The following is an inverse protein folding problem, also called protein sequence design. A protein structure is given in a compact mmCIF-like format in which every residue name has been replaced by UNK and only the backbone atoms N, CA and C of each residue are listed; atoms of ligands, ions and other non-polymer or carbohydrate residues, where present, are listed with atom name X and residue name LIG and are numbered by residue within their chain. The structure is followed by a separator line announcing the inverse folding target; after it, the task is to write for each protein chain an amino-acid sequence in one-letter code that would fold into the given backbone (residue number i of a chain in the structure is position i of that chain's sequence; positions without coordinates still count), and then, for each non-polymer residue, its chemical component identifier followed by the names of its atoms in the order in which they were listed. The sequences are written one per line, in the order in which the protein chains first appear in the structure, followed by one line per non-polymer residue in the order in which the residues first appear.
data_IF_846609526521
#
_entry.id   IF_846609526521
#
_cell.length_a   1.000
_cell.length_b   1.000
_cell.length_c   1.000
_cell.angle_alpha   90.00
_cell.angle_beta   90.00
_cell.angle_gamma   90.00
#
_symmetry.space_group_name_H-M   'P 1'
#
loop_
_entity.id
_entity.type
_entity.pdbx_description
1 polymer ?
#
# COMPACT_ATOMS: atom_id res chain seq x y z
N UNK A 1 22.18 31.61 68.69
CA UNK A 1 21.03 30.66 69.30
C UNK A 1 20.48 31.06 68.97
N UNK A 2 19.73 30.75 67.34
CA UNK A 2 19.36 29.67 66.60
C UNK A 2 18.07 29.23 66.99
N UNK A 3 17.28 29.22 66.38
CA UNK A 3 16.80 27.97 65.63
C UNK A 3 15.32 28.61 64.91
N UNK A 4 15.99 28.41 63.60
CA UNK A 4 14.98 28.73 62.51
C UNK A 4 15.00 27.32 61.53
N UNK A 5 13.75 26.78 61.65
CA UNK A 5 13.65 25.41 60.44
C UNK A 5 12.04 24.94 60.53
N UNK A 6 10.86 25.28 60.28
CA UNK A 6 11.20 24.81 58.35
C UNK A 6 9.62 23.95 58.11
N UNK A 7 8.62 24.67 57.52
CA UNK A 7 7.52 24.06 57.56
C UNK A 7 6.93 22.48 56.76
N UNK A 8 7.49 21.31 57.45
CA UNK A 8 7.67 20.35 56.41
C UNK A 8 6.06 19.57 56.28
N UNK A 9 5.44 19.66 55.87
CA UNK A 9 4.02 19.58 54.83
C UNK A 9 3.85 18.58 53.38
N UNK A 10 4.70 17.48 53.92
CA UNK A 10 4.82 16.57 53.00
C UNK A 10 3.44 15.88 52.42
N UNK A 11 2.61 16.98 51.49
CA UNK A 11 1.64 16.45 50.78
C UNK A 11 1.92 15.48 49.55
N UNK A 12 2.20 14.35 50.14
CA UNK A 12 2.33 12.97 49.20
C UNK A 12 1.27 13.35 48.06
N UNK A 13 1.68 13.54 46.96
CA UNK A 13 1.06 13.92 45.06
C UNK A 13 1.10 11.41 45.32
N UNK A 14 -0.19 10.97 45.77
CA UNK A 14 -0.46 9.55 44.77
C UNK A 14 -0.80 10.00 43.35
N UNK A 15 0.82 9.41 43.36
CA UNK A 15 0.59 8.92 41.71
C UNK A 15 -0.87 8.22 41.39
N UNK A 16 -2.07 8.33 40.82
CA UNK A 16 -3.24 7.89 40.90
C UNK A 16 -2.46 7.17 39.14
N UNK A 17 -2.22 5.70 39.32
CA UNK A 17 -2.55 5.05 38.18
C UNK A 17 -3.93 4.99 37.74
N UNK A 18 -4.15 5.33 35.98
CA UNK A 18 -5.23 4.85 35.56
C UNK A 18 -4.93 3.98 34.52
N UNK A 19 -5.55 3.17 34.38
CA UNK A 19 -5.86 2.03 33.00
C UNK A 19 -7.07 1.88 32.47
N UNK A 20 -7.00 2.15 31.08
CA UNK A 20 -7.74 2.11 29.95
C UNK A 20 -7.85 0.29 29.64
N UNK A 21 -9.01 -0.33 29.66
CA UNK A 21 -9.51 -1.42 29.31
C UNK A 21 -10.26 -0.79 27.73
N UNK A 22 -9.59 -1.52 26.57
CA UNK A 22 -10.21 -1.44 25.38
C UNK A 22 -10.96 -2.82 24.72
N UNK A 23 -12.50 -3.38 24.61
CA UNK A 23 -12.56 -4.36 24.24
C UNK A 23 -13.19 -4.08 22.81
N UNK A 24 -12.53 -4.94 21.94
CA UNK A 24 -12.37 -4.92 20.75
C UNK A 24 -13.71 -5.79 20.24
N UNK A 25 -14.59 -5.59 19.37
CA UNK A 25 -15.84 -6.22 18.58
C UNK A 25 -15.40 -5.96 17.25
N UNK A 26 -15.74 -7.10 16.48
CA UNK A 26 -15.89 -6.89 15.01
C UNK A 26 -17.38 -7.00 14.14
N UNK A 27 -17.54 -5.50 13.78
CA UNK A 27 -19.00 -5.08 13.50
C UNK A 27 -19.67 -5.58 12.51
N UNK A 28 -18.73 -5.60 11.66
CA UNK A 28 -18.86 -5.94 9.82
C UNK A 28 -17.68 -6.73 9.47
N UNK A 29 -18.31 -7.53 8.71
CA UNK A 29 -17.14 -8.21 7.89
C UNK A 29 -16.59 -7.19 7.03
N UNK A 30 -14.78 -7.28 6.36
CA UNK A 30 -14.23 -6.13 6.37
C UNK A 30 -14.41 -6.22 4.49
N UNK A 31 -15.34 -5.10 4.43
CA UNK A 31 -15.48 -4.96 2.61
C UNK A 31 -14.59 -5.50 1.41
N UNK A 32 -15.23 -6.05 0.85
CA UNK A 32 -14.59 -6.58 -0.73
C UNK A 32 -13.64 -5.54 -1.05
N UNK A 33 -12.54 -5.65 -0.80
CA UNK A 33 -11.54 -4.78 -1.85
C UNK A 33 -11.47 -4.96 -3.48
N UNK A 34 -11.23 -3.87 -3.94
CA UNK A 34 -11.16 -4.36 -5.76
C UNK A 34 -9.62 -4.39 -5.72
N UNK A 35 -9.89 -5.53 -6.89
CA UNK A 35 -8.62 -6.70 -7.30
C UNK A 35 -7.99 -5.30 -7.80
N UNK A 36 -7.04 -4.41 -7.50
CA UNK A 36 -6.00 -3.57 -8.36
C UNK A 36 -4.28 -4.09 -7.92
N UNK A 37 -4.02 -4.37 -9.24
CA UNK A 37 -2.78 -4.20 -9.24
C UNK A 37 -2.03 -2.96 -9.54
N UNK A 38 -1.16 -2.91 -9.02
CA UNK A 38 -0.40 -1.30 -9.94
C UNK A 38 1.25 -1.96 -10.11
N UNK A 39 1.33 -1.72 -11.75
CA UNK A 39 2.76 -1.55 -11.69
C UNK A 39 3.71 -0.34 -12.21
N UNK A 40 4.50 0.18 -11.35
CA UNK A 40 5.11 1.23 -11.56
C UNK A 40 6.75 1.61 -11.62
N UNK A 41 7.18 2.02 -12.79
CA UNK A 41 8.38 2.11 -13.09
C UNK A 41 9.17 3.10 -11.90
N UNK A 42 10.30 2.85 -11.10
CA UNK A 42 10.93 3.02 -9.82
C UNK A 42 11.11 4.77 -9.82
N UNK A 43 10.07 5.06 -9.02
CA UNK A 43 10.24 6.57 -8.71
C UNK A 43 11.66 6.87 -7.74
N UNK A 44 11.73 8.63 -7.93
CA UNK A 44 13.10 8.67 -6.79
C UNK A 44 12.55 8.17 -5.28
N UNK A 45 13.05 7.94 -4.89
CA UNK A 45 13.18 7.32 -3.42
C UNK A 45 12.11 8.32 -2.27
N UNK A 46 12.67 9.32 -2.58
CA UNK A 46 11.81 10.54 -1.78
C UNK A 46 10.10 10.55 -2.21
N UNK A 47 9.82 10.31 -3.78
CA UNK A 47 8.68 9.77 -3.97
C UNK A 47 8.18 8.92 -3.88
N UNK A 48 8.59 7.97 -4.10
CA UNK A 48 8.58 6.42 -3.40
C UNK A 48 7.82 6.48 -2.17
N UNK A 49 8.66 6.92 -1.11
CA UNK A 49 8.58 7.39 0.23
C UNK A 49 6.78 7.54 -0.02
N UNK A 50 6.59 8.46 -0.44
CA UNK A 50 5.12 9.59 -0.04
C UNK A 50 4.10 8.25 -0.66
N UNK A 51 4.34 7.55 -1.63
CA UNK A 51 3.43 6.69 -2.64
C UNK A 51 3.11 5.43 -1.66
N UNK A 52 4.31 5.03 -0.99
CA UNK A 52 3.49 4.02 -0.18
C UNK A 52 2.16 4.34 0.39
N UNK A 53 1.68 4.84 1.40
CA UNK A 53 0.82 5.19 2.06
C UNK A 53 -0.51 5.62 1.15
N UNK A 54 -0.28 6.13 0.50
CA UNK A 54 -1.78 6.55 -0.92
C UNK A 54 -1.45 5.65 -1.10
N UNK A 55 -0.72 4.17 -1.78
CA UNK A 55 -1.03 3.25 -2.21
C UNK A 55 -1.85 1.96 -1.43
N UNK A 56 -1.09 2.15 0.13
CA UNK A 56 -1.89 1.40 0.94
C UNK A 56 -3.18 1.81 0.83
N UNK A 57 -4.01 3.29 1.03
CA UNK A 57 -5.27 4.35 1.32
C UNK A 57 -6.15 3.66 -0.04
N UNK A 58 -5.27 3.29 -1.31
CA UNK A 58 -6.27 3.37 -2.16
C UNK A 58 -6.35 1.56 -2.52
N UNK A 59 -6.22 0.64 -1.50
CA UNK A 59 -6.62 -0.61 -1.25
C UNK A 59 -6.24 -1.63 -2.56
N UNK A 60 -4.51 -0.80 -3.08
CA UNK A 60 -3.73 -2.01 -4.29
C UNK A 60 -3.71 -2.79 -3.01
N UNK A 61 -4.30 -4.21 -3.90
CA UNK A 61 -3.18 -5.49 -3.62
C UNK A 61 -1.98 -6.05 -3.82
N UNK A 62 -1.74 -5.57 -4.67
CA UNK A 62 -0.36 -5.99 -5.10
C UNK A 62 0.36 -4.68 -6.18
N UNK A 63 1.70 -4.32 -5.68
CA UNK A 63 2.75 -3.65 -5.99
C UNK A 63 3.96 -4.20 -6.34
N UNK A 64 3.98 -3.62 -7.53
CA UNK A 64 5.26 -4.27 -8.56
C UNK A 64 5.91 -3.30 -9.07
N UNK A 65 7.22 -2.92 -8.00
CA UNK A 65 7.98 -1.74 -8.65
C UNK A 65 9.12 -2.41 -9.81
N UNK A 66 9.52 -1.80 -11.09
CA UNK A 66 10.09 -2.06 -11.81
C UNK A 66 11.31 -1.18 -12.11
N UNK A 67 12.22 -1.88 -12.37
CA UNK A 67 13.59 -1.05 -12.90
C UNK A 67 13.25 -0.33 -14.70
N UNK A 68 13.02 0.37 -14.62
CA UNK A 68 13.10 1.59 -16.17
C UNK A 68 14.41 1.81 -16.62
N UNK A 69 14.56 1.87 -17.95
CA UNK A 69 15.73 2.32 -18.31
C UNK A 69 16.33 3.79 -18.27
N UNK A 70 15.13 4.51 -17.53
CA UNK A 70 15.90 5.99 -17.10
C UNK A 70 16.11 6.03 -15.93
N UNK A 71 15.76 4.66 -14.96
CA UNK A 71 15.90 5.03 -13.43
C UNK A 71 17.16 4.30 -13.32
N UNK A 72 17.81 5.56 -12.19
CA UNK A 72 18.76 5.61 -11.41
C UNK A 72 19.94 4.22 -11.23
N UNK A 73 20.64 3.21 -11.15
CA UNK A 73 20.99 2.25 -10.84
C UNK A 73 21.21 2.29 -8.87
N UNK A 74 21.72 3.66 -9.05
CA UNK A 74 22.14 4.10 -7.26
C UNK A 74 20.80 4.08 -6.23
N UNK A 75 19.51 4.09 -6.66
CA UNK A 75 18.31 3.98 -6.00
C UNK A 75 17.98 2.55 -5.82
N UNK A 76 18.48 1.69 -5.92
CA UNK A 76 18.34 0.36 -6.13
C UNK A 76 19.50 -0.58 -4.86
N UNK A 77 20.01 0.27 -4.36
CA UNK A 77 21.72 -0.01 -3.71
C UNK A 77 21.80 1.15 -2.43
N UNK A 78 21.05 1.74 -2.83
CA UNK A 78 21.05 3.13 -1.19
C UNK A 78 20.61 2.64 -0.32
N UNK A 79 21.33 2.49 0.62
CA UNK A 79 20.31 1.70 2.46
C UNK A 79 19.38 2.61 2.52
N UNK A 80 19.20 3.37 1.95
CA UNK A 80 17.57 4.72 1.98
C UNK A 80 16.62 4.30 0.98
N UNK A 81 17.07 3.47 0.10
CA UNK A 81 15.97 2.46 -0.65
C UNK A 81 14.96 2.77 0.19
N UNK A 82 13.82 3.21 -0.08
CA UNK A 82 12.07 2.56 0.73
C UNK A 82 11.56 1.89 -0.08
N UNK A 83 12.37 0.42 -0.73
CA UNK A 83 12.16 -0.91 -0.93
C UNK A 83 12.56 -2.16 0.30
N UNK A 84 12.66 -1.16 1.13
CA UNK A 84 13.33 -2.60 2.46
C UNK A 84 11.99 -2.38 3.02
N UNK A 85 11.70 -3.23 3.88
CA UNK A 85 10.48 -3.73 4.53
C UNK A 85 10.61 -2.70 5.87
N UNK A 86 11.46 -2.69 6.48
CA UNK A 86 11.77 -1.69 8.00
C UNK A 86 11.05 -0.30 7.51
N UNK A 87 11.28 0.32 5.94
CA UNK A 87 11.14 1.62 5.96
C UNK A 87 10.03 1.59 5.05
N UNK A 88 9.38 0.51 4.07
CA UNK A 88 8.05 0.40 3.78
C UNK A 88 6.85 0.45 5.08
N UNK A 89 7.11 -0.85 5.51
CA UNK A 89 6.03 -1.41 6.26
C UNK A 89 5.49 -0.53 7.35
N UNK A 90 5.92 0.37 7.85
CA UNK A 90 5.61 1.46 8.69
C UNK A 90 4.75 2.66 7.61
N UNK A 91 4.87 3.11 6.57
CA UNK A 91 4.29 4.09 5.29
C UNK A 91 3.31 3.15 4.95
N UNK A 92 2.84 1.82 4.43
CA UNK A 92 2.02 1.02 4.25
C UNK A 92 1.05 0.95 5.60
N UNK A 93 1.67 0.22 6.46
CA UNK A 93 0.54 0.48 7.56
C UNK A 93 -0.39 1.80 7.67
N UNK A 94 0.51 3.03 7.91
CA UNK A 94 -0.41 4.08 8.14
C UNK A 94 -1.19 4.35 6.89
N UNK A 95 -0.93 4.12 5.97
CA UNK A 95 -2.13 3.91 4.74
C UNK A 95 -2.95 2.94 4.51
N UNK A 96 -2.92 1.93 5.31
CA UNK A 96 -4.19 1.14 5.52
C UNK A 96 -4.79 1.40 6.81
N UNK A 97 -4.54 2.32 7.58
CA UNK A 97 -5.03 2.67 9.13
C UNK A 97 -6.00 4.19 8.47
N UNK A 98 -5.46 5.04 7.22
CA UNK A 98 -5.43 6.00 6.93
C UNK A 98 -7.52 5.64 6.02
N UNK A 99 -7.25 4.09 5.16
CA UNK A 99 -7.92 4.07 4.10
C UNK A 99 -9.12 3.01 4.99
N UNK A 100 -8.62 2.23 6.02
CA UNK A 100 -9.68 1.30 7.09
C UNK A 100 -9.51 0.50 6.25
N UNK A 101 -8.52 -0.51 6.00
CA UNK A 101 -8.19 -1.37 5.19
C UNK A 101 -7.81 -2.25 5.95
N UNK A 102 -7.66 -3.87 5.93
CA UNK A 102 -7.65 -4.92 6.86
C UNK A 102 -6.23 -5.85 6.05
N UNK A 103 -6.06 -5.58 5.06
CA UNK A 103 -5.10 -6.95 3.68
C UNK A 103 -4.03 -5.96 3.48
N UNK A 104 -2.82 -6.30 3.92
CA UNK A 104 -1.35 -6.00 3.82
C UNK A 104 -1.01 -5.99 2.19
N UNK A 105 -1.03 -5.31 1.37
CA UNK A 105 -0.35 -5.33 -0.36
C UNK A 105 0.65 -6.00 -0.43
N UNK A 106 0.90 -6.96 -1.29
CA UNK A 106 2.22 -7.55 -1.60
C UNK A 106 2.86 -6.32 -2.48
N UNK A 107 3.97 -6.56 -2.03
CA UNK A 107 4.83 -5.75 -2.50
C UNK A 107 5.94 -6.59 -3.75
N UNK A 108 6.38 -6.86 -4.93
CA UNK A 108 7.41 -7.65 -5.87
C UNK A 108 8.03 -6.39 -5.71
N UNK A 109 9.46 -6.18 -6.29
CA UNK A 109 10.38 -5.88 -7.01
C UNK A 109 11.32 -6.42 -7.74
N UNK A 110 11.49 -5.87 -9.03
CA UNK A 110 11.74 -6.90 -10.34
C UNK A 110 13.22 -5.61 -10.63
N UNK A 111 13.75 -6.53 -11.43
CA UNK A 111 14.96 -5.57 -11.32
C UNK A 111 14.81 -4.95 -13.32
N UNK A 112 13.60 -5.46 -13.76
CA UNK A 112 14.20 -5.69 -15.11
C UNK A 112 12.60 -5.91 -15.72
N UNK A 113 12.15 -4.98 -16.79
CA UNK A 113 11.02 -4.49 -17.16
C UNK A 113 10.67 -5.13 -18.02
N UNK A 114 11.50 -5.60 -19.21
CA UNK A 114 10.89 -6.60 -20.40
C UNK A 114 10.68 -7.90 -19.96
N UNK A 115 11.92 -8.92 -18.89
CA UNK A 115 11.46 -9.94 -18.51
C UNK A 115 10.05 -10.21 -18.26
N UNK A 116 10.10 -9.35 -17.06
CA UNK A 116 8.61 -9.03 -16.22
C UNK A 116 7.35 -8.91 -17.25
N UNK A 117 7.44 -8.11 -18.61
CA UNK A 117 6.03 -8.05 -19.31
C UNK A 117 6.51 -9.51 -20.26
N UNK A 118 7.27 -10.15 -20.31
CA UNK A 118 7.28 -11.21 -21.12
C UNK A 118 6.92 -12.61 -21.15
N UNK A 119 7.47 -12.44 -19.43
CA UNK A 119 7.43 -14.01 -19.15
C UNK A 119 6.27 -14.34 -17.62
N UNK A 120 6.80 -12.90 -16.68
CA UNK A 120 6.43 -12.87 -15.56
C UNK A 120 4.69 -12.40 -15.08
N UNK A 121 4.25 -11.41 -15.95
CA UNK A 121 3.18 -10.65 -15.73
C UNK A 121 1.78 -11.49 -15.66
N UNK A 122 2.01 -12.59 -16.78
CA UNK A 122 0.76 -13.69 -16.74
C UNK A 122 0.82 -14.88 -16.17
N UNK A 123 2.11 -15.16 -15.11
CA UNK A 123 1.73 -15.84 -14.30
C UNK A 123 1.36 -14.82 -12.65
N UNK A 124 1.73 -13.79 -12.67
CA UNK A 124 1.81 -12.83 -11.48
C UNK A 124 0.01 -12.23 -11.59
N UNK A 125 -0.90 -12.17 -12.66
CA UNK A 125 -2.39 -11.37 -12.28
C UNK A 125 -2.70 -12.72 -12.93
N UNK A 126 -4.26 -12.31 -12.58
CA UNK A 126 -5.46 -13.21 -13.13
C UNK A 126 -5.50 -12.63 -14.49
N UNK A 127 -6.03 -14.08 -15.06
CA UNK A 127 -6.34 -14.22 -16.94
C UNK A 127 -7.26 -13.32 -17.04
N UNK A 128 -8.23 -13.04 -16.40
CA UNK A 128 -9.23 -12.02 -16.79
C UNK A 128 -8.81 -10.55 -16.56
N UNK A 129 -8.05 -10.20 -15.58
CA UNK A 129 -7.45 -9.07 -15.21
C UNK A 129 -7.13 -7.93 -16.63
N UNK A 130 -8.16 -7.09 -16.54
CA UNK A 130 -8.06 -5.62 -17.74
C UNK A 130 -6.71 -4.96 -17.37
N UNK A 131 -6.06 -4.50 -18.55
CA UNK A 131 -4.52 -4.18 -18.52
C UNK A 131 -4.89 -2.64 -18.94
N UNK A 132 -4.38 -1.99 -18.02
CA UNK A 132 -4.59 -0.25 -18.00
C UNK A 132 -3.19 0.30 -18.61
N UNK A 133 -3.10 0.85 -19.41
CA UNK A 133 -1.73 2.04 -19.41
C UNK A 133 -2.16 3.00 -18.90
N UNK A 134 -1.65 4.30 -17.92
CA UNK A 134 -1.84 5.46 -17.68
C UNK A 134 -1.07 5.91 -19.07
N UNK A 135 -1.23 6.70 -19.79
CA UNK A 135 -0.90 7.53 -21.17
C UNK A 135 -1.59 8.84 -20.81
N UNK A 136 -0.85 9.88 -20.82
CA UNK A 136 -1.15 11.52 -21.03
C UNK A 136 -1.54 12.28 -22.47
N UNK A 137 -1.41 10.94 -23.68
CA UNK A 137 -2.24 11.13 -25.03
C UNK A 137 -3.65 11.39 -24.95
N UNK A 138 -4.50 11.33 -26.10
CA UNK A 138 -5.51 10.98 -26.18
C UNK A 138 -5.90 9.52 -26.35
N UNK A 139 -6.41 9.24 -25.38
CA UNK A 139 -6.89 7.50 -25.32
C UNK A 139 -8.18 7.91 -24.72
N UNK A 140 -8.98 6.30 -25.18
CA UNK A 140 -10.38 6.15 -24.34
C UNK A 140 -9.98 6.31 -23.06
N UNK A 141 -11.26 7.09 -22.21
CA UNK A 141 -11.11 7.13 -21.05
C UNK A 141 -10.93 5.67 -20.46
N UNK A 142 -10.86 5.37 -19.40
CA UNK A 142 -10.61 4.23 -18.38
C UNK A 142 -12.23 3.22 -18.16
N UNK A 143 -13.33 4.61 -18.12
CA UNK A 143 -14.52 3.98 -17.74
C UNK A 143 -15.00 2.97 -19.59
N UNK A 144 -14.62 3.33 -20.37
CA UNK A 144 -14.73 3.12 -21.78
C UNK A 144 -14.42 1.79 -22.07
N UNK A 145 -13.11 1.37 -21.64
CA UNK A 145 -12.17 0.02 -21.59
C UNK A 145 -12.82 -0.81 -20.80
N UNK A 146 -13.01 -0.15 -19.58
CA UNK A 146 -13.31 -1.19 -18.83
C UNK A 146 -14.86 -1.82 -19.06
N UNK A 147 -15.93 -1.19 -19.52
CA UNK A 147 -17.38 -1.42 -20.38
C UNK A 147 -16.73 -2.05 -21.52
N UNK A 148 -16.05 -1.95 -22.62
CA UNK A 148 -15.67 -3.17 -23.52
C UNK A 148 -15.18 -4.39 -22.98
N UNK A 149 -14.43 -4.84 -21.65
CA UNK A 149 -13.75 -5.87 -21.53
C UNK A 149 -14.94 -6.80 -20.90
N UNK A 150 -15.45 -5.54 -19.44
CA UNK A 150 -17.01 -5.98 -19.43
C UNK A 150 -18.26 -7.29 -20.04
N UNK A 151 -18.09 -6.41 -21.12
CA UNK A 151 -19.09 -6.99 -22.19
C UNK A 151 -18.38 -8.25 -23.19
N UNK A 152 -16.88 -8.18 -23.32
CA UNK A 152 -16.53 -9.34 -24.27
C UNK A 152 -16.72 -10.54 -23.36
N UNK A 153 -16.36 -10.34 -21.94
CA UNK A 153 -16.46 -11.56 -20.54
C UNK A 153 -17.82 -12.14 -20.52
N UNK A 154 -19.16 -11.20 -20.61
CA UNK A 154 -20.42 -11.83 -20.64
C UNK A 154 -20.94 -12.74 -22.00
N UNK A 155 -20.06 -12.53 -23.02
CA UNK A 155 -20.59 -13.39 -23.79
C UNK A 155 -20.11 -14.90 -23.95
N UNK A 156 -19.49 -15.34 -23.26
CA UNK A 156 -18.64 -16.55 -22.86
C UNK A 156 -19.20 -17.47 -22.20
N UNK A 157 -20.70 -17.30 -21.46
CA UNK A 157 -21.00 -18.64 -20.45
C UNK A 157 -22.23 -19.00 -21.12
N UNK A 158 -22.60 -19.36 -22.13
CA UNK A 158 -23.54 -20.01 -22.82
C UNK A 158 -23.23 -21.23 -23.91
N UNK A 159 -22.80 -22.48 -23.10
CA UNK A 159 -22.45 -23.40 -23.76
C UNK A 159 -21.69 -24.41 -22.88
N UNK A 160 -22.81 -25.17 -22.47
CA UNK A 160 -22.37 -27.04 -22.24
C UNK A 160 -23.87 -27.37 -21.28
N UNK A 161 -24.53 -28.27 -22.36
CA UNK A 161 -25.69 -28.74 -22.06
C UNK A 161 -25.23 -30.33 -21.65
#
# INVERSE_FOLDING_TARGET
DDDDSDDGGGGGRGSSEAWLVVTFGLLDPPKPMPCIHLLLAHPRPRVLAKLWSVMAQLGVEQIIVVNAKRCEKQYWYSDKSCLKDHLRLPLLAEGLQQGGHTRMPIVRVERFFKPLMEHKLDSMLPSHATRLLCDLGHHPTMREVVKAHTNDNSGSSSSSS
#
